data_IF_554557309499
#
_entry.id   IF_554557309499
#
_cell.length_a   1.000
_cell.length_b   1.000
_cell.length_c   1.000
_cell.angle_alpha   90.00
_cell.angle_beta   90.00
_cell.angle_gamma   90.00
#
_symmetry.space_group_name_H-M   'P 1'
#
loop_
_entity.id
_entity.type
_entity.pdbx_description
1 polymer ?
#
# COMPACT_ATOMS: atom_id res chain seq x y z
N UNK A 1 -1.03 -6.43 -7.99
CA UNK A 1 0.06 -6.35 -8.16
C UNK A 1 1.06 -5.25 -9.51
N UNK A 2 0.51 -6.29 -10.54
CA UNK A 2 0.79 -5.61 -12.38
C UNK A 2 0.47 -4.52 -12.32
N UNK A 3 -0.60 -3.90 -11.34
CA UNK A 3 -1.74 -2.84 -12.05
C UNK A 3 -0.35 -1.61 -11.51
N UNK A 4 0.28 -1.53 -10.42
CA UNK A 4 1.03 0.19 -9.99
C UNK A 4 2.42 -0.08 -10.51
N UNK A 5 2.93 -1.67 -10.98
CA UNK A 5 4.34 -1.83 -11.08
C UNK A 5 5.01 -0.70 -12.19
N UNK A 6 4.44 -0.38 -13.45
CA UNK A 6 4.83 0.67 -14.37
C UNK A 6 5.16 2.04 -13.78
N UNK A 7 4.00 2.39 -12.92
CA UNK A 7 3.97 3.27 -12.00
C UNK A 7 5.28 3.68 -10.85
N UNK A 8 5.45 2.23 -10.05
CA UNK A 8 6.28 2.56 -9.11
C UNK A 8 7.78 2.11 -10.02
N UNK A 9 7.84 1.45 -10.97
CA UNK A 9 9.32 1.55 -11.82
C UNK A 9 9.80 3.25 -12.71
N UNK A 10 9.02 3.75 -12.25
CA UNK A 10 8.94 5.42 -13.05
C UNK A 10 9.13 6.28 -12.24
N UNK A 11 8.98 5.86 -11.22
CA UNK A 11 9.36 7.01 -9.61
C UNK A 11 10.50 6.07 -9.15
N UNK A 12 11.55 7.23 -8.64
CA UNK A 12 12.77 7.43 -8.02
C UNK A 12 12.17 7.48 -6.22
N UNK A 13 11.57 6.87 -5.95
CA UNK A 13 10.60 6.12 -4.49
C UNK A 13 10.82 4.74 -4.15
N UNK A 14 10.36 5.14 -2.20
CA UNK A 14 10.94 3.71 -2.03
C UNK A 14 9.59 3.10 -1.35
N UNK A 15 8.41 4.07 -1.42
CA UNK A 15 7.29 3.89 -0.54
C UNK A 15 6.33 4.14 -1.49
N UNK A 16 5.37 3.65 -1.91
CA UNK A 16 4.19 4.02 -2.91
C UNK A 16 3.11 3.28 -2.39
N UNK A 17 2.17 4.44 -2.17
CA UNK A 17 0.66 4.30 -1.51
C UNK A 17 -0.35 5.00 -2.13
N UNK A 18 -1.15 3.70 -2.10
CA UNK A 18 -2.22 4.18 -3.33
C UNK A 18 -3.50 4.04 -2.16
N UNK A 19 -4.85 4.71 -3.00
CA UNK A 19 -6.32 4.71 -2.51
C UNK A 19 -7.33 3.99 -3.24
N UNK A 20 -8.36 4.44 -3.43
CA UNK A 20 -9.42 4.66 -4.39
C UNK A 20 -9.83 3.22 -4.41
N UNK A 21 -9.14 1.99 -4.68
CA UNK A 21 -9.85 0.87 -4.85
C UNK A 21 -9.93 -0.05 -3.43
N UNK A 22 -10.26 0.84 -2.48
CA UNK A 22 -10.75 0.43 -1.39
C UNK A 22 -10.65 -1.12 -1.06
N UNK A 23 -9.57 -1.01 -0.91
CA UNK A 23 -8.92 -2.48 -0.48
C UNK A 23 -7.76 -1.88 0.51
N UNK A 24 -7.53 -2.97 1.31
CA UNK A 24 -6.44 -2.56 2.43
C UNK A 24 -5.34 -3.87 2.11
N UNK A 25 -4.12 -3.71 1.40
CA UNK A 25 -3.18 -4.37 1.09
C UNK A 25 -1.56 -3.94 0.82
N UNK A 26 -0.55 -4.67 1.44
CA UNK A 26 0.74 -4.64 0.83
C UNK A 26 1.45 -5.54 0.45
N UNK A 27 2.86 -4.81 -0.10
CA UNK A 27 3.41 -6.23 -0.76
C UNK A 27 4.69 -4.90 -0.74
N UNK A 28 6.42 -5.82 -0.96
CA UNK A 28 7.41 -5.68 -0.91
C UNK A 28 8.02 -5.97 -2.64
N UNK A 29 8.49 -5.06 -3.22
CA UNK A 29 9.27 -5.46 -4.79
C UNK A 29 10.90 -5.43 -4.16
N UNK A 30 11.43 -6.70 -4.49
CA UNK A 30 12.91 -6.35 -3.90
C UNK A 30 13.30 -5.74 -5.29
N UNK A 31 14.57 -4.59 -4.87
CA UNK A 31 15.46 -3.95 -5.48
C UNK A 31 16.62 -3.62 -4.80
N UNK A 32 18.16 -3.26 -6.04
CA UNK A 32 19.43 -3.18 -4.97
C UNK A 32 19.32 -1.59 -5.62
N UNK A 33 20.38 -1.71 -4.57
CA UNK A 33 20.84 0.36 -4.23
C UNK A 33 22.23 0.04 -4.25
N UNK A 34 22.76 1.57 -4.02
CA UNK A 34 24.07 1.26 -3.89
C UNK A 34 24.40 2.28 -2.46
N UNK A 35 25.58 1.57 -1.54
CA UNK A 35 25.96 2.52 -0.62
C UNK A 35 26.95 2.23 -0.19
N UNK A 36 27.78 4.05 -0.93
CA UNK A 36 29.04 3.53 -1.66
C UNK A 36 29.25 3.03 -2.68
N UNK A 37 30.22 2.03 -2.48
CA UNK A 37 30.89 1.41 -3.67
C UNK A 37 29.94 -0.31 -3.55
N UNK A 38 29.47 -0.37 -2.73
CA UNK A 38 28.19 -1.45 -2.29
C UNK A 38 27.21 -1.53 -2.55
N UNK A 39 26.59 -2.77 -2.85
CA UNK A 39 25.59 -2.77 -3.70
C UNK A 39 25.06 -3.56 -1.88
N UNK A 40 23.80 -2.92 -1.89
CA UNK A 40 23.03 -3.18 -0.51
C UNK A 40 21.40 -3.41 -1.17
N UNK A 41 20.59 -4.28 -0.24
CA UNK A 41 19.26 -4.45 -0.61
C UNK A 41 18.61 -2.93 -0.24
N UNK A 42 17.82 -2.17 -1.25
CA UNK A 42 16.71 -1.11 -0.91
C UNK A 42 14.99 -1.42 -1.83
N UNK A 43 14.49 -2.52 -1.04
CA UNK A 43 13.67 -2.80 -1.18
C UNK A 43 12.06 -1.67 -2.05
N UNK A 44 11.06 -1.75 -2.44
CA UNK A 44 10.48 -0.63 -2.37
C UNK A 44 9.19 -1.31 -2.01
N UNK A 45 8.30 -0.51 -1.13
CA UNK A 45 7.37 -0.96 -0.57
C UNK A 45 5.83 -0.02 -1.49
N UNK A 46 4.95 -1.16 -1.55
CA UNK A 46 3.38 -1.15 -2.21
C UNK A 46 2.55 -1.38 -0.73
N UNK A 47 1.82 -0.10 -0.67
CA UNK A 47 0.58 -0.15 0.05
C UNK A 47 -0.61 0.59 -0.39
N UNK A 48 -1.83 -0.17 -0.82
CA UNK A 48 -3.14 0.26 -0.72
C UNK A 48 -3.79 0.65 0.66
N UNK A 49 -4.19 2.01 0.92
CA UNK A 49 -4.50 2.62 2.00
C UNK A 49 -5.88 1.93 2.46
N UNK A 50 -6.43 0.84 2.41
CA UNK A 50 -8.05 0.58 2.87
C UNK A 50 -8.68 1.89 2.48
N UNK A 51 -9.80 1.43 3.46
CA UNK A 51 -10.82 2.76 3.42
C UNK A 51 -11.44 2.92 4.34
N UNK A 52 -12.56 4.17 4.85
CA UNK A 52 -13.46 4.04 6.27
C UNK A 52 -14.82 4.05 5.18
N UNK A 53 -14.87 4.17 3.99
CA UNK A 53 -16.54 3.42 3.58
C UNK A 53 -16.69 2.55 3.93
N UNK A 54 -17.88 2.31 4.52
CA UNK A 54 -18.98 1.22 5.23
C UNK A 54 -19.51 0.71 3.88
N UNK A 55 -19.41 -0.37 3.91
CA UNK A 55 -19.91 -0.87 2.19
C UNK A 55 -21.25 -1.28 2.56
N UNK A 56 -21.88 -1.72 3.76
CA UNK A 56 -23.05 -2.14 4.49
C UNK A 56 -23.27 -1.24 5.29
N UNK A 57 -24.78 -0.47 5.44
CA UNK A 57 -25.34 -0.24 6.41
C UNK A 57 -26.53 -0.60 6.92
N UNK A 58 -26.86 -0.57 8.40
CA UNK A 58 -28.03 -1.01 9.10
C UNK A 58 -29.15 -0.37 9.27
N UNK A 59 -28.88 0.40 7.53
CA UNK A 59 -30.63 1.70 7.08
C UNK A 59 -31.58 0.70 6.56
N UNK A 60 -32.72 1.10 6.35
CA UNK A 60 -34.17 1.07 5.61
C UNK A 60 -33.67 1.07 4.20
N UNK A 61 -32.65 2.06 4.31
CA UNK A 61 -32.93 2.10 2.80
C UNK A 61 -31.25 1.72 1.61
N UNK A 62 -30.94 1.24 0.82
CA UNK A 62 -29.63 0.36 0.49
C UNK A 62 -28.87 1.49 0.13
N UNK A 63 -27.78 2.05 0.44
CA UNK A 63 -27.01 2.88 -0.10
C UNK A 63 -26.12 2.45 -1.90
N UNK A 64 -25.67 3.39 -1.91
CA UNK A 64 -25.35 3.10 -3.83
C UNK A 64 -24.03 1.81 -3.44
N UNK A 65 -23.48 2.17 -2.61
CA UNK A 65 -22.38 0.13 -2.43
C UNK A 65 -23.03 -0.60 -2.33
N UNK A 66 -24.08 -0.90 -1.72
CA UNK A 66 -25.33 -2.13 -1.52
C UNK A 66 -25.89 -2.29 -2.89
N UNK A 67 -26.23 -1.02 -3.63
CA UNK A 67 -26.89 -1.15 -4.95
C UNK A 67 -26.20 -1.99 -5.85
N UNK A 68 -24.90 -1.03 -5.81
CA UNK A 68 -23.83 -1.34 -6.89
C UNK A 68 -23.41 -2.85 -6.51
N UNK A 69 -23.51 -3.12 -5.60
CA UNK A 69 -23.05 -4.75 -5.43
C UNK A 69 -21.42 -5.06 -5.37
N UNK A 70 -20.95 -3.55 -4.69
CA UNK A 70 -19.60 -3.80 -4.17
C UNK A 70 -19.01 -5.34 -3.21
N UNK A 71 -17.91 -5.72 -2.92
CA UNK A 71 -17.52 -6.61 -2.09
C UNK A 71 -17.47 -5.95 -0.51
N UNK A 72 -17.88 -6.26 0.68
CA UNK A 72 -16.96 -5.65 2.09
C UNK A 72 -15.71 -5.37 1.80
N UNK A 73 -15.43 -4.47 2.25
CA UNK A 73 -13.90 -3.73 2.89
C UNK A 73 -13.70 -4.04 3.80
N UNK A 74 -12.38 -4.33 4.43
CA UNK A 74 -12.00 -3.94 5.79
C UNK A 74 -12.29 -2.67 5.75
N UNK A 75 -12.33 -2.10 7.22
CA UNK A 75 -11.94 -0.41 7.36
C UNK A 75 -10.73 -0.34 8.09
N UNK A 76 -10.30 0.42 7.73
CA UNK A 76 -9.31 0.93 8.50
C UNK A 76 -7.99 1.77 7.40
N UNK A 77 -6.98 1.87 7.86
CA UNK A 77 -5.54 2.00 7.01
C UNK A 77 -4.68 1.46 7.56
N UNK A 78 -3.95 1.75 6.76
CA UNK A 78 -1.83 0.65 6.97
C UNK A 78 -1.23 1.83 7.91
N UNK A 79 -0.22 0.97 8.78
CA UNK A 79 1.14 1.93 8.93
C UNK A 79 2.02 1.52 8.12
N UNK A 80 2.57 2.29 7.90
CA UNK A 80 3.97 2.12 7.13
C UNK A 80 4.88 2.95 8.42
N UNK A 81 6.12 1.87 8.51
CA UNK A 81 6.93 1.80 9.74
C UNK A 81 8.24 2.32 8.73
N UNK A 82 9.34 2.83 9.87
CA UNK A 82 10.66 3.34 9.18
C UNK A 82 11.97 3.38 10.14
N UNK A 83 12.24 2.37 10.04
CA UNK A 83 13.66 2.36 11.06
C UNK A 83 14.91 2.39 10.16
N UNK A 84 16.06 3.69 10.44
CA UNK A 84 16.74 4.32 10.06
C UNK A 84 18.15 3.20 10.74
N UNK A 85 18.99 2.70 9.46
CA UNK A 85 20.02 2.19 9.89
C UNK A 85 21.43 3.00 9.20
N UNK A 86 22.27 2.37 10.09
CA UNK A 86 23.79 2.96 9.06
C UNK A 86 23.65 2.77 7.83
N UNK A 87 23.07 2.10 6.93
CA UNK A 87 23.20 1.83 5.82
C UNK A 87 22.69 2.59 4.66
N UNK A 88 21.16 2.22 5.18
CA UNK A 88 19.64 2.47 4.49
C UNK A 88 19.08 2.61 5.61
N UNK A 89 17.19 2.81 5.13
CA UNK A 89 16.28 2.52 5.79
C UNK A 89 15.73 0.67 6.25
N UNK A 90 15.64 0.27 7.28
CA UNK A 90 14.61 -0.72 7.26
C UNK A 90 13.31 -0.24 7.36
N UNK A 91 12.35 -0.61 7.00
CA UNK A 91 10.90 -0.40 6.07
C UNK A 91 10.25 -1.63 6.09
N UNK A 92 8.61 -1.44 6.58
CA UNK A 92 7.73 -2.50 6.67
C UNK A 92 6.39 -1.86 6.93
N UNK A 93 5.43 -2.58 6.16
CA UNK A 93 3.92 -2.28 6.45
C UNK A 93 3.39 -2.99 7.27
N UNK A 94 2.52 -2.66 7.95
CA UNK A 94 1.31 -3.64 8.94
C UNK A 94 0.22 -2.92 8.37
N UNK A 95 -0.57 -3.84 7.78
CA UNK A 95 -2.26 -4.10 7.18
C UNK A 95 -3.17 -4.44 8.46
#
# INVERSE_FOLDING_TARGET
LTKYSKDMNHWEADAFLYGHVHRKQSDRVPRLGLWGEKLISKPKLLGICGTFLRTYTAGADPTYSEKAGYPPTEIGALTLNIKPKRTWCEMWIDT
#
